data_IF_783509726500
#
_entry.id   IF_783509726500
#
_cell.length_a   1.000
_cell.length_b   1.000
_cell.length_c   1.000
_cell.angle_alpha   90.00
_cell.angle_beta   90.00
_cell.angle_gamma   90.00
#
_symmetry.space_group_name_H-M   'P 1'
#
loop_
_entity.id
_entity.type
_entity.pdbx_description
1 polymer ?
#
# COMPACT_ATOMS: atom_id res chain seq x y z
N UNK A 1 9.54 -14.53 -10.29
CA UNK A 1 8.11 -14.53 -10.58
C UNK A 1 7.27 -13.23 -10.27
N UNK A 2 6.75 -13.19 -11.48
CA UNK A 2 5.73 -11.98 -11.51
C UNK A 2 4.74 -11.60 -10.43
N UNK A 3 4.07 -12.83 -10.55
CA UNK A 3 2.75 -13.02 -9.61
C UNK A 3 3.71 -12.20 -7.86
N UNK A 4 4.45 -12.59 -7.21
CA UNK A 4 5.36 -12.32 -6.73
C UNK A 4 5.47 -11.03 -6.08
N UNK A 5 6.13 -10.14 -7.19
CA UNK A 5 6.68 -8.92 -7.41
C UNK A 5 4.84 -7.84 -7.16
N UNK A 6 4.07 -8.85 -7.73
CA UNK A 6 2.77 -8.13 -7.94
C UNK A 6 1.78 -8.06 -6.07
N UNK A 7 2.70 -8.70 -5.18
CA UNK A 7 2.28 -9.01 -3.63
C UNK A 7 2.55 -7.52 -3.18
N UNK A 8 3.84 -7.67 -3.62
CA UNK A 8 4.44 -6.01 -3.20
C UNK A 8 4.79 -4.93 -3.83
N UNK A 9 3.37 -5.05 -4.76
CA UNK A 9 2.72 -3.48 -5.16
C UNK A 9 2.84 -2.62 -4.50
N UNK A 10 3.46 -1.34 -5.13
CA UNK A 10 3.69 -0.20 -4.27
C UNK A 10 2.43 0.92 -4.01
N UNK A 11 1.23 0.37 -4.43
CA UNK A 11 -0.32 0.60 -4.37
C UNK A 11 -0.57 -0.06 -3.15
N UNK A 12 -0.42 -1.44 -3.26
CA UNK A 12 -0.37 -1.92 -1.93
C UNK A 12 -0.17 -1.63 -0.52
N UNK A 13 1.24 -1.38 -0.38
CA UNK A 13 2.14 -0.65 0.24
C UNK A 13 1.53 0.74 0.88
N UNK A 14 1.36 1.67 0.12
CA UNK A 14 0.95 2.83 0.35
C UNK A 14 -0.43 2.52 1.19
N UNK A 15 -1.55 1.94 0.62
CA UNK A 15 -2.59 1.43 1.45
C UNK A 15 -2.69 0.96 2.29
N UNK A 16 -1.33 0.12 2.96
CA UNK A 16 -1.01 -0.50 4.25
C UNK A 16 -0.78 0.51 4.87
N UNK A 17 -0.01 1.31 4.31
CA UNK A 17 0.95 2.52 5.18
C UNK A 17 -0.28 3.68 5.80
N UNK A 18 -1.00 4.09 4.90
CA UNK A 18 -1.90 4.64 5.19
C UNK A 18 -3.22 4.34 6.12
N UNK A 19 -2.99 2.77 6.07
CA UNK A 19 -4.35 2.03 7.19
C UNK A 19 -3.69 2.64 8.99
N UNK A 20 -2.66 2.66 9.34
CA UNK A 20 -1.93 2.55 10.04
C UNK A 20 -2.39 5.02 10.75
N UNK A 21 -2.73 5.16 9.61
CA UNK A 21 -2.96 6.55 9.74
C UNK A 21 -2.40 7.46 8.67
N UNK A 22 -3.02 8.65 8.73
CA UNK A 22 -3.08 9.90 7.12
C UNK A 22 -1.63 10.26 7.97
N UNK A 23 -1.20 10.50 6.81
CA UNK A 23 0.86 10.84 6.71
C UNK A 23 0.94 11.75 5.27
N UNK A 24 1.75 12.80 5.57
CA UNK A 24 2.36 12.57 3.67
C UNK A 24 2.96 12.19 3.05
N UNK A 25 3.17 12.04 2.17
CA UNK A 25 4.40 11.33 1.03
C UNK A 25 5.62 10.88 1.37
N UNK A 26 6.23 11.65 2.37
CA UNK A 26 8.07 11.15 2.92
C UNK A 26 7.65 10.13 4.43
N UNK A 27 6.39 10.58 5.18
CA UNK A 27 6.53 9.41 6.07
C UNK A 27 5.66 8.18 5.50
N UNK A 28 5.23 7.86 4.64
CA UNK A 28 4.65 7.05 3.57
C UNK A 28 5.55 6.15 3.11
N UNK A 29 6.71 6.70 2.64
CA UNK A 29 7.56 6.01 1.89
C UNK A 29 8.60 5.75 3.38
N UNK A 30 9.14 6.51 4.22
CA UNK A 30 9.74 5.90 5.74
C UNK A 30 8.93 5.02 6.34
N UNK A 31 7.66 4.99 6.14
CA UNK A 31 7.19 3.51 6.48
C UNK A 31 6.86 2.47 6.17
N UNK A 32 6.55 2.66 4.58
CA UNK A 32 7.27 1.65 4.03
C UNK A 32 8.04 0.93 3.67
N UNK A 33 9.33 1.85 3.56
CA UNK A 33 10.69 0.93 4.10
C UNK A 33 11.11 0.51 5.45
N UNK A 34 10.44 1.03 6.56
CA UNK A 34 10.29 0.44 8.10
C UNK A 34 9.57 -0.97 7.74
N UNK A 35 8.62 -1.09 6.68
CA UNK A 35 7.82 -2.16 7.05
C UNK A 35 8.61 -3.21 5.95
N UNK A 36 9.01 -2.83 5.04
CA UNK A 36 9.20 -3.92 4.13
C UNK A 36 10.77 -3.94 3.39
N UNK A 37 11.59 -2.66 3.95
CA UNK A 37 13.06 -2.71 3.22
C UNK A 37 12.78 -1.81 1.87
N UNK A 38 11.79 -1.64 1.13
CA UNK A 38 11.65 -1.00 -0.22
C UNK A 38 11.35 0.23 -0.35
N UNK A 39 12.89 0.51 -1.07
CA UNK A 39 12.47 1.90 -0.89
C UNK A 39 11.66 2.62 -2.20
N UNK A 40 10.75 3.56 -1.92
CA UNK A 40 10.68 4.17 -3.21
C UNK A 40 10.64 5.44 -3.31
N UNK A 41 10.90 5.10 -4.24
CA UNK A 41 11.04 6.84 -4.98
C UNK A 41 10.16 8.02 -5.11
N UNK A 42 10.39 9.12 -4.81
CA UNK A 42 9.57 10.41 -4.76
C UNK A 42 8.71 10.44 -6.15
N UNK A 43 8.95 10.62 -7.06
CA UNK A 43 8.62 10.12 -8.35
C UNK A 43 7.75 8.99 -8.64
N UNK A 44 8.09 7.81 -8.30
CA UNK A 44 6.97 6.73 -8.17
C UNK A 44 5.83 6.82 -7.03
N UNK A 45 6.53 7.07 -5.50
CA UNK A 45 5.22 7.53 -5.36
C UNK A 45 3.85 8.35 -5.21
N UNK A 46 4.30 9.32 -6.14
CA UNK A 46 3.58 10.61 -5.97
C UNK A 46 2.57 10.00 -7.68
N UNK A 47 2.91 9.06 -8.31
CA UNK A 47 2.30 8.49 -9.50
C UNK A 47 1.47 7.28 -8.84
N UNK A 48 1.70 6.85 -8.02
CA UNK A 48 1.05 5.54 -7.25
C UNK A 48 0.08 6.30 -6.31
N UNK A 49 0.02 7.45 -5.94
CA UNK A 49 -0.30 7.96 -4.69
C UNK A 49 -1.85 8.35 -6.07
N UNK A 50 -1.36 9.69 -7.23
CA UNK A 50 -2.66 9.62 -7.81
C UNK A 50 -3.12 9.09 -8.29
N UNK A 51 -2.83 7.63 -8.44
CA UNK A 51 -3.66 6.44 -9.10
C UNK A 51 -4.48 6.14 -8.19
N UNK A 52 -3.96 5.97 -7.37
CA UNK A 52 -5.04 5.88 -6.02
C UNK A 52 -6.26 6.69 -5.68
N UNK A 53 -5.89 8.19 -5.88
CA UNK A 53 -6.93 9.35 -5.54
C UNK A 53 -7.76 8.82 -6.84
N UNK A 54 -7.42 8.54 -7.54
CA UNK A 54 -8.51 8.28 -9.31
C UNK A 54 -9.30 6.87 -8.54
N UNK A 55 -8.60 6.29 -8.02
CA UNK A 55 -9.91 5.20 -8.09
C UNK A 55 -10.35 5.56 -6.85
N UNK A 56 -10.62 6.34 -5.42
CA UNK A 56 -11.13 6.55 -4.81
C UNK A 56 -10.51 5.88 -3.30
N UNK A 57 -9.84 5.74 -3.30
CA UNK A 57 -9.09 4.65 -2.27
C UNK A 57 -8.59 5.35 -1.68
N UNK A 58 -7.90 6.79 -1.86
CA UNK A 58 -6.84 7.61 -1.24
C UNK A 58 -7.60 9.08 -1.12
N UNK A 59 -7.42 10.15 -0.56
CA UNK A 59 -7.84 11.33 -0.45
C UNK A 59 -6.81 12.14 0.07
N UNK A 60 -7.00 13.28 -0.41
CA UNK A 60 -6.02 14.67 0.51
C UNK A 60 -7.05 15.02 1.58
N UNK A 61 -5.92 15.56 2.68
CA UNK A 61 -6.48 16.01 3.44
C UNK A 61 -5.81 17.74 3.68
N UNK A 62 -6.23 18.48 4.25
CA UNK A 62 -6.14 20.22 4.08
C UNK A 62 -4.62 20.13 4.20
N UNK A 63 -3.77 20.81 3.42
CA UNK A 63 -2.51 20.87 3.59
C UNK A 63 -1.87 21.35 4.96
N UNK A 64 -1.17 20.70 5.28
CA UNK A 64 -0.36 21.21 6.45
C UNK A 64 0.88 21.80 6.46
N UNK A 65 1.30 23.63 6.50
CA UNK A 65 2.17 23.94 5.95
C UNK A 65 2.45 23.73 4.20
N UNK A 66 3.55 23.07 4.28
CA UNK A 66 4.15 23.15 2.88
C UNK A 66 3.73 21.46 2.60
N UNK A 67 3.32 20.83 3.38
CA UNK A 67 3.07 19.46 3.69
C UNK A 67 1.78 19.23 3.10
N UNK A 68 1.47 17.93 2.18
CA UNK A 68 -0.10 17.08 1.60
C UNK A 68 0.23 16.13 2.21
N UNK A 69 -0.84 15.80 3.38
CA UNK A 69 -1.14 15.04 4.03
C UNK A 69 -2.30 14.19 2.89
N UNK A 70 -2.39 12.61 3.46
CA UNK A 70 -3.30 12.07 2.51
C UNK A 70 -3.95 10.86 3.55
N UNK A 71 -5.09 10.20 3.61
CA UNK A 71 -5.65 9.48 4.12
C UNK A 71 -6.33 8.54 3.21
N UNK A 72 -6.31 7.08 3.94
CA UNK A 72 -7.18 6.15 3.25
C UNK A 72 -8.60 6.31 3.25
N UNK A 73 -9.51 6.29 2.03
CA UNK A 73 -11.03 5.89 2.68
C UNK A 73 -11.49 4.95 2.51
N UNK A 74 -12.79 4.92 3.44
CA UNK A 74 -13.43 3.88 3.27
C UNK A 74 -13.22 2.70 2.18
N UNK A 75 -13.60 2.85 1.31
CA UNK A 75 -13.29 1.97 -0.26
C UNK A 75 -11.82 1.70 -0.36
N UNK A 76 -10.92 2.83 0.21
CA UNK A 76 -9.43 2.07 0.19
C UNK A 76 -9.28 0.75 1.32
N UNK A 77 -9.89 1.17 2.37
CA UNK A 77 -9.89 0.15 3.92
C UNK A 77 -9.96 -0.88 3.09
N UNK A 78 -11.68 -1.28 2.47
CA UNK A 78 -11.88 -2.27 1.94
C UNK A 78 -11.49 -2.93 0.70
N UNK A 79 -10.49 -2.47 0.07
CA UNK A 79 -9.66 -2.79 -0.89
C UNK A 79 -8.44 -3.77 -0.10
N UNK A 80 -8.29 -2.55 0.53
CA UNK A 80 -7.18 -3.26 1.37
C UNK A 80 -7.21 -4.56 2.13
N UNK A 81 -8.62 -5.03 2.88
CA UNK A 81 -9.17 -5.84 3.63
C UNK A 81 -9.32 -7.26 2.57
N UNK A 82 -9.93 -6.83 1.32
CA UNK A 82 -10.01 -7.78 0.27
C UNK A 82 -8.56 -7.95 -0.06
N UNK A 83 -7.43 -7.55 -0.56
CA UNK A 83 -6.31 -7.65 -0.94
C UNK A 83 -5.20 -8.64 0.29
N UNK A 84 -5.56 -7.99 1.12
CA UNK A 84 -5.08 -9.08 2.68
C UNK A 84 -5.42 -10.58 2.25
N UNK A 85 -7.59 -10.74 2.34
CA UNK A 85 -7.75 -11.85 2.55
C UNK A 85 -7.55 -12.86 1.48
N UNK A 86 -7.07 -12.43 0.14
CA UNK A 86 -6.52 -13.07 -1.12
C UNK A 86 -5.09 -13.67 -0.56
N UNK A 87 -4.56 -12.17 -0.11
CA UNK A 87 -2.89 -12.68 -0.06
C UNK A 87 -2.92 -14.26 1.11
N UNK A 88 -3.45 -13.73 2.29
CA UNK A 88 -3.62 -15.03 3.11
C UNK A 88 -4.19 -15.93 2.73
N UNK A 89 -5.10 -16.32 2.18
CA UNK A 89 -5.58 -17.59 1.00
C UNK A 89 -4.80 -17.66 0.33
N UNK A 90 -3.96 -17.30 -0.40
CA UNK A 90 -2.61 -18.03 -1.24
C UNK A 90 -1.51 -18.46 -0.54
N UNK A 91 -0.97 -17.43 0.75
CA UNK A 91 -0.29 -17.46 1.34
C UNK A 91 -0.22 -19.20 1.85
N UNK A 92 -1.60 -19.28 2.72
CA UNK A 92 -1.56 -20.66 3.12
C UNK A 92 -1.40 -22.25 2.13
N UNK A 93 -2.10 -21.40 0.91
CA UNK A 93 -2.20 -22.39 -0.39
C UNK A 93 -0.53 -22.99 -0.61
N UNK A 94 0.40 -21.63 -0.49
CA UNK A 94 1.75 -21.64 -1.04
C UNK A 94 2.55 -22.89 0.57
N UNK A 95 1.86 -22.76 1.47
CA UNK A 95 2.46 -23.31 2.36
C UNK A 95 2.05 -24.72 2.23
N UNK A 96 0.96 -24.89 2.03
CA UNK A 96 0.29 -26.66 1.60
C UNK A 96 1.24 -27.74 0.86
N UNK A 97 1.34 -26.54 -0.45
CA UNK A 97 2.13 -26.95 -1.38
C UNK A 97 3.32 -27.29 -1.35
N UNK A 98 4.14 -26.08 -0.34
CA UNK A 98 5.05 -26.69 0.04
C UNK A 98 5.72 -27.53 0.58
N UNK A 99 4.60 -28.04 1.52
CA UNK A 99 4.50 -29.26 2.60
C UNK A 99 4.94 -30.63 1.69
N UNK A 100 4.52 -30.28 0.30
CA UNK A 100 4.15 -31.67 -0.53
C UNK A 100 5.79 -31.74 -1.32
N UNK A 101 6.52 -30.60 -1.30
CA UNK A 101 7.54 -30.92 -2.59
C UNK A 101 8.68 -32.44 -1.69
#
# INVERSE_FOLDING_TARGET
MRGLGSFTDQALLVLASLAAGSKHGYAIARDVRALTGIIIGPGTLYVVIARLERQGWVRRLPADGRRQPYALTTAGAEALRSESSQLQTFAETLVRRAALA
#
